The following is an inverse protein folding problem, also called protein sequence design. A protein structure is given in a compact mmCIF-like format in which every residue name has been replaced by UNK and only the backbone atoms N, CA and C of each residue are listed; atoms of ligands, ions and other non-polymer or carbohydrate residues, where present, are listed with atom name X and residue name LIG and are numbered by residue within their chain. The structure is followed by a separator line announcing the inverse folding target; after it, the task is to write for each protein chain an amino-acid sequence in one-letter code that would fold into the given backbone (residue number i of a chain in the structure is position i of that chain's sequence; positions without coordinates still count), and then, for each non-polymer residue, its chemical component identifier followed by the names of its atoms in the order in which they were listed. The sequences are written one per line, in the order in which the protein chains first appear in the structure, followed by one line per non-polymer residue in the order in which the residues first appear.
data_IF_804478705562
#
_entry.id   IF_804478705562
#
_cell.length_a   1.000
_cell.length_b   1.000
_cell.length_c   1.000
_cell.angle_alpha   90.00
_cell.angle_beta   90.00
_cell.angle_gamma   90.00
#
_symmetry.space_group_name_H-M   'P 1'
#
loop_
_entity.id
_entity.type
_entity.pdbx_description
1 polymer ?
#
# COMPACT_ATOMS: atom_id res chain seq x y z
N UNK A 1 63.67 -25.99 -60.98
CA UNK A 1 62.60 -27.07 -60.28
C UNK A 1 62.51 -27.16 -59.22
N UNK A 2 61.86 -26.25 -58.10
CA UNK A 2 60.80 -25.42 -58.07
C UNK A 2 60.66 -24.83 -56.52
N UNK A 3 59.56 -23.75 -56.42
CA UNK A 3 59.20 -23.32 -55.40
C UNK A 3 59.54 -24.26 -53.58
N UNK A 4 59.84 -22.98 -52.64
CA UNK A 4 59.42 -21.50 -52.35
C UNK A 4 58.09 -21.51 -52.00
N UNK A 5 57.47 -22.56 -51.12
CA UNK A 5 56.41 -21.86 -50.37
C UNK A 5 56.17 -20.54 -49.32
N UNK A 6 55.04 -19.80 -49.64
CA UNK A 6 55.30 -18.66 -48.74
C UNK A 6 55.66 -18.86 -47.10
N UNK A 7 55.33 -17.93 -46.54
CA UNK A 7 55.16 -17.66 -44.96
C UNK A 7 54.12 -17.40 -44.74
N UNK A 8 52.74 -17.59 -44.20
CA UNK A 8 51.95 -16.94 -43.95
C UNK A 8 52.01 -15.73 -42.68
N UNK A 9 51.15 -15.01 -43.04
CA UNK A 9 51.24 -13.24 -42.05
C UNK A 9 50.19 -14.30 -40.50
N UNK A 10 50.60 -13.36 -39.68
CA UNK A 10 49.36 -13.78 -38.34
C UNK A 10 49.15 -12.62 -38.17
N UNK A 11 47.74 -12.18 -38.46
CA UNK A 11 47.23 -11.45 -38.26
C UNK A 11 46.44 -11.38 -36.71
N UNK A 12 47.59 -10.19 -36.16
CA UNK A 12 46.93 -9.00 -34.88
C UNK A 12 45.61 -9.52 -35.00
N UNK A 13 44.38 -9.80 -34.33
CA UNK A 13 43.23 -9.65 -33.34
C UNK A 13 43.65 -8.57 -32.41
N UNK A 14 43.35 -6.89 -32.95
CA UNK A 14 42.49 -6.08 -32.42
C UNK A 14 41.14 -6.24 -32.34
N UNK A 15 40.51 -7.02 -31.89
CA UNK A 15 38.80 -6.69 -31.47
C UNK A 15 38.56 -6.07 -29.91
N UNK A 16 37.94 -4.74 -30.07
CA UNK A 16 37.19 -3.89 -29.57
C UNK A 16 37.12 -4.22 -28.19
N UNK A 17 37.64 -3.54 -26.82
CA UNK A 17 37.57 -3.47 -25.98
C UNK A 17 36.34 -2.41 -25.06
N UNK A 18 35.27 -2.80 -25.56
CA UNK A 18 34.23 -2.25 -25.76
C UNK A 18 32.99 -3.82 -25.63
N UNK A 19 32.05 -3.67 -24.21
CA UNK A 19 30.91 -4.84 -24.00
C UNK A 19 31.10 -5.98 -23.33
N UNK A 20 32.08 -5.48 -21.85
CA UNK A 20 31.32 -6.63 -21.06
C UNK A 20 31.63 -6.10 -19.41
N UNK A 21 30.76 -4.54 -19.22
CA UNK A 21 30.36 -4.65 -17.82
C UNK A 21 29.62 -6.09 -17.82
N UNK A 22 30.41 -7.00 -16.85
CA UNK A 22 28.81 -8.37 -15.83
C UNK A 22 28.57 -7.62 -15.01
N UNK A 23 27.15 -7.58 -15.41
CA UNK A 23 26.00 -7.19 -14.57
C UNK A 23 25.89 -8.24 -13.73
N UNK A 24 25.70 -8.83 -12.45
CA UNK A 24 25.75 -9.63 -11.56
C UNK A 24 24.45 -10.29 -11.87
N UNK A 25 24.46 -12.00 -12.10
CA UNK A 25 23.42 -12.64 -11.99
C UNK A 25 21.79 -12.29 -11.37
N UNK A 26 20.72 -12.71 -11.76
CA UNK A 26 19.73 -12.06 -11.65
C UNK A 26 19.50 -13.13 -10.16
N UNK A 27 19.10 -12.52 -8.79
CA UNK A 27 19.21 -13.87 -7.90
C UNK A 27 18.05 -14.67 -7.88
N UNK A 28 18.55 -15.92 -7.85
CA UNK A 28 17.29 -17.02 -8.21
C UNK A 28 16.64 -17.07 -6.42
N UNK A 29 15.42 -16.85 -6.40
CA UNK A 29 14.72 -17.17 -4.83
C UNK A 29 14.90 -18.66 -4.56
N UNK A 30 15.80 -19.26 -3.16
CA UNK A 30 15.73 -20.02 -2.43
C UNK A 30 15.13 -19.67 -1.87
N UNK A 31 13.79 -20.43 -1.65
CA UNK A 31 12.93 -21.17 -0.70
C UNK A 31 12.91 -21.70 0.74
N UNK A 32 13.46 -21.09 1.90
CA UNK A 32 14.11 -21.92 2.67
C UNK A 32 12.41 -23.28 2.90
N UNK A 33 12.73 -24.70 3.15
CA UNK A 33 11.57 -25.61 2.98
C UNK A 33 10.78 -25.29 4.57
N UNK A 34 9.10 -24.41 4.22
CA UNK A 34 7.98 -24.96 5.62
C UNK A 34 7.25 -25.79 4.75
N UNK A 35 7.13 -26.81 5.69
CA UNK A 35 5.98 -27.86 5.72
C UNK A 35 5.15 -28.16 4.05
N UNK A 36 4.74 -28.75 3.86
CA UNK A 36 4.20 -28.81 2.47
C UNK A 36 2.19 -28.29 2.69
N UNK A 37 2.44 -27.69 1.60
CA UNK A 37 0.83 -27.08 1.14
C UNK A 37 0.96 -27.75 -0.56
N UNK A 38 -0.23 -28.52 -0.45
CA UNK A 38 -0.57 -29.49 -1.51
C UNK A 38 -0.63 -28.28 -3.07
N UNK A 39 -0.17 -29.07 -4.03
CA UNK A 39 -0.23 -28.97 -5.79
C UNK A 39 -1.14 -28.28 -5.75
N UNK A 40 -2.37 -27.87 -6.80
CA UNK A 40 -2.93 -27.70 -7.23
C UNK A 40 -3.46 -26.66 -8.06
N UNK A 41 -2.63 -26.08 -8.47
CA UNK A 41 -3.04 -24.98 -10.36
C UNK A 41 -2.13 -24.66 -10.68
N UNK A 42 -1.72 -24.72 -12.30
CA UNK A 42 -0.48 -24.27 -13.15
C UNK A 42 -0.17 -23.06 -13.13
N UNK A 43 0.87 -23.10 -12.31
CA UNK A 43 1.66 -22.03 -11.49
C UNK A 43 2.07 -21.18 -13.39
N UNK A 44 1.46 -19.91 -13.76
CA UNK A 44 1.45 -18.88 -14.84
C UNK A 44 2.83 -18.77 -13.79
N UNK A 45 4.21 -18.69 -14.67
CA UNK A 45 5.70 -17.92 -14.45
C UNK A 45 5.25 -16.93 -13.36
N UNK A 46 5.51 -16.90 -12.09
CA UNK A 46 5.39 -15.58 -11.67
C UNK A 46 6.49 -14.62 -11.83
N UNK A 47 5.84 -13.69 -12.56
CA UNK A 47 6.30 -12.71 -13.76
C UNK A 47 7.11 -11.48 -12.86
N UNK A 48 6.28 -11.31 -11.51
CA UNK A 48 6.57 -10.53 -10.33
C UNK A 48 6.19 -10.85 -9.12
N UNK A 49 7.11 -10.75 -8.30
CA UNK A 49 7.28 -11.13 -6.84
C UNK A 49 8.10 -9.98 -6.06
N UNK A 50 7.18 -9.53 -5.38
CA UNK A 50 7.58 -8.46 -4.34
C UNK A 50 7.80 -9.05 -2.66
N UNK A 51 9.15 -8.71 -2.63
CA UNK A 51 9.14 -9.75 -1.37
C UNK A 51 8.44 -8.49 -0.01
N UNK A 52 8.24 -9.29 1.05
CA UNK A 52 8.63 -8.88 2.44
C UNK A 52 9.14 -7.44 2.42
N UNK A 53 9.09 -6.42 2.89
CA UNK A 53 9.59 -4.82 3.36
C UNK A 53 10.37 -4.30 2.35
N UNK A 54 9.74 -4.60 1.18
CA UNK A 54 9.71 -3.32 0.02
C UNK A 54 9.03 -1.97 0.22
N UNK A 55 9.76 -1.02 0.26
CA UNK A 55 8.85 -0.09 0.31
C UNK A 55 8.45 0.51 -1.47
N UNK A 56 7.44 1.19 -1.04
CA UNK A 56 6.63 1.32 -2.61
C UNK A 56 6.22 2.99 -2.66
N UNK A 57 6.21 3.94 -3.31
CA UNK A 57 5.64 5.15 -3.23
C UNK A 57 4.27 5.14 -4.22
N UNK A 58 3.22 6.14 -3.35
CA UNK A 58 2.46 6.12 -4.16
C UNK A 58 1.89 7.77 -3.81
N UNK A 59 0.59 8.07 -4.16
CA UNK A 59 -0.09 8.96 -3.78
C UNK A 59 -1.42 8.44 -3.82
N UNK A 60 -2.20 9.33 -2.72
CA UNK A 60 -3.85 8.67 -2.33
C UNK A 60 -4.69 9.31 -3.22
N UNK A 61 -5.55 8.82 -4.05
CA UNK A 61 -6.59 9.39 -5.35
C UNK A 61 -7.54 9.88 -4.52
N UNK A 62 -7.94 9.03 -3.32
CA UNK A 62 -9.16 9.33 -2.42
C UNK A 62 -8.84 9.68 -1.22
N UNK A 63 -9.26 11.10 -0.32
CA UNK A 63 -8.87 11.73 0.32
C UNK A 63 -9.67 10.75 1.90
N UNK A 64 -8.99 10.21 2.60
CA UNK A 64 -9.54 9.44 4.02
C UNK A 64 -10.07 10.12 4.86
N UNK A 65 -11.35 10.14 5.20
CA UNK A 65 -11.74 10.71 6.58
C UNK A 65 -11.94 9.41 7.67
N UNK A 66 -10.63 8.60 7.85
CA UNK A 66 -10.73 7.76 9.15
C UNK A 66 -10.85 8.06 10.56
N UNK A 67 -12.10 7.51 10.92
CA UNK A 67 -12.71 7.13 12.26
C UNK A 67 -12.22 6.05 13.01
N UNK A 68 -11.55 6.65 14.67
CA UNK A 68 -11.41 5.74 15.64
C UNK A 68 -12.31 4.64 15.61
N UNK A 69 -11.82 3.38 16.02
CA UNK A 69 -12.68 2.46 16.30
C UNK A 69 -13.33 2.67 17.71
N UNK A 70 -15.04 2.14 17.36
CA UNK A 70 -15.91 2.69 17.77
C UNK A 70 -16.69 4.15 18.00
N UNK A 71 -15.92 4.66 17.23
CA UNK A 71 -16.74 6.13 17.22
C UNK A 71 -17.75 5.59 16.32
N UNK A 72 -19.21 5.80 16.87
CA UNK A 72 -20.67 5.92 16.34
C UNK A 72 -20.42 7.17 15.32
N UNK A 73 -20.87 7.01 14.30
CA UNK A 73 -21.51 8.73 13.58
C UNK A 73 -22.60 8.26 13.14
N UNK A 74 -23.56 8.72 14.33
CA UNK A 74 -24.91 8.68 13.68
C UNK A 74 -25.74 9.02 15.24
N UNK A 75 -26.74 9.88 14.96
CA UNK A 75 -27.86 9.55 15.96
C UNK A 75 -28.15 8.54 16.41
N UNK A 76 -28.38 8.15 18.24
CA UNK A 76 -28.69 6.49 18.41
C UNK A 76 -29.60 5.80 17.56
N UNK A 77 -29.50 5.01 17.02
CA UNK A 77 -30.06 4.26 16.19
C UNK A 77 -29.43 4.17 14.79
N UNK A 78 -28.30 5.07 13.98
CA UNK A 78 -27.97 5.05 12.42
C UNK A 78 -27.11 4.12 12.29
N UNK A 79 -27.97 2.84 11.53
CA UNK A 79 -26.85 1.71 10.83
C UNK A 79 -25.91 1.94 11.23
N UNK A 80 -25.00 0.70 12.37
CA UNK A 80 -23.67 0.57 12.51
C UNK A 80 -22.93 0.07 11.62
N UNK A 81 -23.35 -0.78 10.12
CA UNK A 81 -22.86 -2.08 10.17
C UNK A 81 -21.65 -1.55 8.94
N UNK A 82 -22.24 -0.33 8.32
CA UNK A 82 -20.86 -0.38 6.93
C UNK A 82 -19.81 0.80 7.98
N UNK A 83 -19.96 1.30 8.97
CA UNK A 83 -19.17 2.85 9.66
C UNK A 83 -18.00 2.02 10.49
N UNK A 84 -18.23 1.01 10.75
CA UNK A 84 -17.30 0.18 12.31
C UNK A 84 -15.82 -0.31 10.81
N UNK A 85 -15.73 -0.61 9.80
CA UNK A 85 -14.53 -0.73 8.73
C UNK A 85 -14.19 0.28 8.63
N UNK A 86 -12.75 0.36 8.94
CA UNK A 86 -11.95 1.57 8.78
C UNK A 86 -12.47 2.39 7.10
N UNK A 87 -12.11 3.36 7.00
CA UNK A 87 -12.44 4.90 6.44
C UNK A 87 -11.62 3.78 4.90
N UNK A 88 -12.45 3.89 3.71
CA UNK A 88 -12.11 3.16 2.52
C UNK A 88 -10.91 4.14 1.97
N UNK A 89 -10.08 3.66 1.09
CA UNK A 89 -8.76 4.47 0.63
C UNK A 89 -8.26 3.44 -0.38
N UNK A 90 -8.10 4.30 -2.00
CA UNK A 90 -7.56 4.19 -3.02
C UNK A 90 -6.09 4.79 -3.49
N UNK A 91 -5.14 4.69 -3.75
CA UNK A 91 -3.99 5.03 -3.43
C UNK A 91 -3.09 4.48 -5.08
N UNK A 92 -2.60 5.41 -5.76
CA UNK A 92 -1.84 5.54 -7.13
C UNK A 92 -0.29 5.32 -6.78
N UNK A 93 0.17 4.24 -7.43
CA UNK A 93 1.55 3.65 -7.21
C UNK A 93 2.05 4.77 -8.25
N UNK A 94 3.23 5.37 -7.87
CA UNK A 94 4.51 6.08 -8.52
C UNK A 94 5.17 5.21 -9.95
N UNK A 95 5.11 3.76 -9.39
CA UNK A 95 6.09 3.11 -10.52
C UNK A 95 7.14 2.72 -9.53
N UNK A 96 7.82 3.34 -8.88
CA UNK A 96 9.45 3.18 -8.01
C UNK A 96 8.82 1.89 -6.79
N UNK A 97 9.24 0.73 -6.66
CA UNK A 97 9.34 -0.29 -5.66
C UNK A 97 10.97 -0.42 -5.38
N UNK A 98 11.01 -0.06 -3.70
CA UNK A 98 12.33 -0.28 -3.66
C UNK A 98 12.50 -1.68 -2.84
N UNK A 99 12.88 -2.89 -3.52
CA UNK A 99 13.24 -3.89 -2.98
C UNK A 99 15.00 -4.16 -1.83
N UNK A 100 14.36 -5.17 -1.09
CA UNK A 100 15.22 -5.27 -0.18
C UNK A 100 16.64 -5.45 -1.14
N UNK A 101 18.09 -5.48 -0.91
CA UNK A 101 19.37 -4.88 -1.68
C UNK A 101 19.53 -3.97 -2.64
N UNK A 102 18.66 -2.75 -2.36
CA UNK A 102 18.79 -2.03 -3.05
C UNK A 102 18.22 -2.64 -4.71
N UNK A 103 17.46 -3.15 -5.27
CA UNK A 103 16.91 -3.58 -6.62
C UNK A 103 15.47 -2.51 -6.34
N UNK A 104 15.29 -1.99 -7.69
CA UNK A 104 14.41 -1.55 -8.10
C UNK A 104 13.30 -2.42 -9.03
N UNK A 105 12.36 -1.85 -8.50
CA UNK A 105 11.20 -2.13 -10.07
C UNK A 105 10.24 -1.56 -10.22
N UNK A 106 10.19 -0.82 -11.38
CA UNK A 106 9.77 -0.10 -12.33
C UNK A 106 8.74 -0.10 -13.14
N UNK A 107 8.01 -1.93 -13.02
CA UNK A 107 6.49 -1.77 -13.91
C UNK A 107 5.54 -1.57 -12.84
N UNK A 108 5.66 -1.46 -11.92
CA UNK A 108 4.60 -0.63 -10.85
C UNK A 108 3.99 0.66 -11.19
N UNK A 109 4.12 1.36 -12.20
CA UNK A 109 3.59 2.12 -12.39
C UNK A 109 1.93 2.32 -12.60
N UNK A 110 1.46 3.25 -12.11
CA UNK A 110 -0.02 3.44 -12.48
C UNK A 110 -0.79 2.49 -11.96
N UNK A 111 -0.45 1.11 -10.84
CA UNK A 111 -1.25 0.63 -9.84
C UNK A 111 -2.16 1.67 -9.22
N UNK A 112 -2.93 0.29 -8.43
CA UNK A 112 -4.06 0.78 -7.63
C UNK A 112 -3.95 0.03 -6.35
N UNK A 113 -3.63 0.03 -5.06
CA UNK A 113 -3.51 -0.32 -3.78
C UNK A 113 -5.04 0.06 -3.14
N UNK A 114 -5.82 -0.63 -2.85
CA UNK A 114 -7.05 -0.75 -2.14
C UNK A 114 -6.44 -1.14 -0.64
N UNK A 115 -7.50 -0.24 0.47
CA UNK A 115 -7.46 -0.42 1.65
C UNK A 115 -8.33 -0.03 2.67
N UNK A 116 -8.26 -0.15 3.94
CA UNK A 116 -8.92 0.69 4.64
C UNK A 116 -8.09 1.14 5.99
N UNK A 117 -8.82 2.33 6.31
CA UNK A 117 -8.04 3.35 7.65
C UNK A 117 -8.42 3.30 8.66
N UNK A 118 -7.77 3.18 9.26
CA UNK A 118 -8.30 4.05 11.28
C UNK A 118 -7.41 4.95 11.47
N UNK A 119 -8.40 5.91 12.38
CA UNK A 119 -7.44 7.10 12.91
C UNK A 119 -7.74 6.86 14.63
N UNK A 120 -6.40 7.49 14.94
CA UNK A 120 -6.30 7.29 16.29
C UNK A 120 -6.03 8.83 16.86
N UNK A 121 -7.15 9.63 17.41
CA UNK A 121 -6.98 11.06 17.45
C UNK A 121 -5.68 11.53 18.12
N UNK A 122 -5.49 10.33 19.54
CA UNK A 122 -4.31 10.65 20.62
C UNK A 122 -3.24 11.29 19.83
N UNK A 123 -3.09 10.33 18.65
CA UNK A 123 -1.76 10.39 17.70
C UNK A 123 -1.69 11.32 16.55
N UNK A 124 -2.87 12.22 16.18
CA UNK A 124 -3.09 12.72 15.25
C UNK A 124 -2.77 12.10 13.67
N UNK A 125 -3.27 10.79 13.27
CA UNK A 125 -2.68 9.67 12.65
C UNK A 125 -3.88 8.89 11.92
N UNK A 126 -3.98 8.21 10.89
CA UNK A 126 -4.65 7.40 10.39
C UNK A 126 -3.65 6.39 10.15
N UNK A 127 -3.98 5.26 10.35
CA UNK A 127 -3.19 4.00 10.03
C UNK A 127 -3.70 2.95 8.92
N UNK A 128 -3.51 3.55 8.21
CA UNK A 128 -3.64 2.37 6.62
C UNK A 128 -3.04 1.06 6.69
N UNK A 129 -4.04 0.34 6.70
CA UNK A 129 -3.70 -1.12 5.74
C UNK A 129 -4.54 -1.33 4.49
N UNK A 130 -3.13 -1.46 3.24
CA UNK A 130 -3.70 -2.08 2.24
C UNK A 130 -3.97 -3.46 2.07
N UNK A 131 -4.87 -4.09 1.53
CA UNK A 131 -5.43 -5.35 1.18
C UNK A 131 -5.25 -6.13 -0.18
N UNK A 132 -5.33 -5.30 -1.05
CA UNK A 132 -5.61 -5.13 -2.71
C UNK A 132 -4.55 -4.53 -3.50
N UNK A 133 -4.17 -5.47 -4.69
CA UNK A 133 -3.40 -4.13 -5.26
C UNK A 133 -3.67 -4.82 -6.82
N UNK A 134 -4.16 -3.76 -7.41
CA UNK A 134 -4.45 -3.85 -8.90
C UNK A 134 -3.17 -3.21 -9.80
N UNK A 135 -3.30 -3.78 -10.88
CA UNK A 135 -2.72 -3.66 -11.96
C UNK A 135 -2.65 -3.87 -13.12
N UNK A 136 -2.57 -2.85 -14.07
CA UNK A 136 -3.05 -3.05 -15.85
C UNK A 136 -1.85 -3.11 -16.63
N UNK A 137 -1.04 -4.11 -16.69
CA UNK A 137 0.62 -4.10 -17.49
C UNK A 137 0.20 -3.71 -19.14
N UNK A 138 1.14 -3.46 -19.38
CA UNK A 138 1.40 -2.66 -20.87
C UNK A 138 0.79 -3.85 -21.61
N UNK A 139 0.90 -5.06 -21.57
CA UNK A 139 0.11 -6.15 -22.41
C UNK A 139 -1.37 -5.69 -22.30
N UNK A 140 -1.77 -5.48 -21.47
CA UNK A 140 -3.75 -5.91 -21.21
C UNK A 140 -3.64 -6.67 -20.54
N UNK A 141 -2.62 -7.62 -20.15
CA UNK A 141 -3.27 -8.26 -18.41
C UNK A 141 -3.49 -7.86 -17.33
N UNK A 142 -4.44 -8.11 -16.74
CA UNK A 142 -4.97 -7.47 -15.59
C UNK A 142 -4.45 -8.41 -14.25
N UNK A 143 -3.29 -7.94 -13.26
CA UNK A 143 -2.89 -8.44 -12.11
C UNK A 143 -3.50 -7.94 -11.09
N UNK A 144 -4.26 -9.17 -10.51
CA UNK A 144 -4.70 -8.79 -8.91
C UNK A 144 -3.94 -9.27 -8.42
N UNK A 145 -3.88 -8.91 -7.03
CA UNK A 145 -3.19 -9.88 -5.53
C UNK A 145 -3.38 -9.14 -4.46
N UNK A 146 -3.65 -10.08 -3.37
CA UNK A 146 -4.07 -9.74 -2.23
C UNK A 146 -2.73 -9.48 -1.94
N UNK A 147 -2.45 -8.32 -1.04
CA UNK A 147 -1.25 -8.10 -0.37
C UNK A 147 -1.37 -7.36 1.17
N UNK A 148 -0.27 -7.10 1.78
CA UNK A 148 -0.34 -6.73 3.06
C UNK A 148 0.15 -5.60 3.28
N UNK A 149 0.20 -4.00 2.97
CA UNK A 149 1.10 -2.96 3.10
C UNK A 149 0.40 -2.28 4.09
N UNK A 150 1.33 -1.43 5.04
CA UNK A 150 0.67 -0.58 5.84
C UNK A 150 1.44 0.93 5.86
N UNK A 151 0.90 1.81 5.60
CA UNK A 151 0.98 3.14 5.24
C UNK A 151 2.00 4.07 5.97
N UNK A 152 2.73 4.61 5.27
CA UNK A 152 3.68 5.37 6.42
C UNK A 152 3.58 7.17 5.32
N UNK A 153 4.03 7.86 6.65
CA UNK A 153 3.43 9.10 6.15
C UNK A 153 4.89 9.37 5.49
N UNK A 154 5.36 10.60 4.84
CA UNK A 154 6.58 11.43 3.97
C UNK A 154 8.02 11.30 5.27
N UNK A 155 7.47 11.43 6.87
CA UNK A 155 8.35 11.62 7.51
C UNK A 155 8.86 10.19 7.98
N UNK A 156 8.29 8.87 6.96
CA UNK A 156 8.83 7.69 7.86
C UNK A 156 8.41 7.17 9.00
N UNK A 157 7.23 8.01 9.54
CA UNK A 157 6.32 7.28 10.65
C UNK A 157 5.32 6.63 10.46
N UNK A 158 4.75 5.18 11.11
CA UNK A 158 3.70 4.68 10.50
C UNK A 158 2.50 5.55 10.84
N UNK A 159 1.84 5.06 9.59
CA UNK A 159 0.06 5.90 9.34
C UNK A 159 0.32 7.38 9.14
N UNK A 160 -0.85 7.75 8.55
CA UNK A 160 -0.83 8.89 7.59
C UNK A 160 -1.17 10.29 8.99
N UNK A 161 -0.41 11.19 8.32
CA UNK A 161 -0.74 12.34 9.42
C UNK A 161 -1.69 13.25 8.87
N UNK A 162 -2.83 13.76 9.52
CA UNK A 162 -4.03 14.54 9.31
C UNK A 162 -5.05 15.64 9.95
N UNK A 163 -5.60 16.36 9.76
CA UNK A 163 -6.58 17.12 10.73
C UNK A 163 -7.11 16.52 11.56
N UNK A 164 -6.96 16.73 12.99
CA UNK A 164 -7.87 15.76 14.20
C UNK A 164 -9.50 16.98 13.75
N UNK A 165 -10.35 16.10 13.45
CA UNK A 165 -12.23 17.06 13.51
C UNK A 165 -12.40 16.53 14.33
N UNK A 166 -12.71 17.06 15.80
CA UNK A 166 -13.78 16.48 17.28
C UNK A 166 -14.84 17.11 17.04
N UNK A 167 -16.11 15.66 16.92
CA UNK A 167 -17.42 16.28 17.17
C UNK A 167 -17.92 15.89 18.23
N UNK A 168 -17.14 15.81 19.71
CA UNK A 168 -17.27 16.07 21.02
C UNK A 168 -18.04 17.15 21.33
N UNK A 169 -17.84 18.12 20.55
CA UNK A 169 -18.38 20.37 20.91
C UNK A 169 -19.89 19.80 20.89
N UNK A 170 -20.28 19.34 19.38
CA UNK A 170 -21.78 19.34 18.95
C UNK A 170 -22.16 18.33 20.03
N UNK A 171 -21.85 17.30 20.44
CA UNK A 171 -22.39 16.55 21.54
C UNK A 171 -22.76 16.97 22.63
N UNK A 172 -21.83 17.64 23.41
CA UNK A 172 -21.83 18.32 24.22
C UNK A 172 -22.98 19.64 24.35
N UNK A 173 -22.75 20.25 23.20
CA UNK A 173 -24.39 21.17 22.95
C UNK A 173 -25.35 20.94 23.10
N UNK A 174 -25.42 19.34 22.00
CA UNK A 174 -27.15 18.95 22.31
C UNK A 174 -27.15 18.69 23.77
N UNK A 175 -26.22 17.97 24.34
CA UNK A 175 -26.30 17.41 25.82
C UNK A 175 -26.93 18.99 26.58
N UNK A 176 -25.91 19.65 26.36
CA UNK A 176 -26.62 21.37 26.94
C UNK A 176 -27.58 21.89 26.89
N UNK A 177 -28.40 21.88 25.53
CA UNK A 177 -29.71 22.28 25.04
C UNK A 177 -30.62 21.01 25.54
N UNK A 178 -30.61 19.87 25.16
CA UNK A 178 -31.18 18.93 26.10
C UNK A 178 -31.36 19.34 27.64
N UNK A 179 -30.43 19.07 28.13
CA UNK A 179 -30.16 19.89 29.94
C UNK A 179 -31.00 20.78 29.87
N UNK A 180 -31.41 22.16 29.69
CA UNK A 180 -31.64 23.23 29.50
C UNK A 180 -33.49 22.71 29.49
N UNK A 181 -33.73 22.33 28.17
CA UNK A 181 -35.56 21.95 28.05
C UNK A 181 -35.50 20.67 29.31
N UNK A 182 -35.00 19.45 29.68
CA UNK A 182 -35.55 19.09 30.83
C UNK A 182 -35.74 20.05 32.11
N UNK A 183 -34.10 20.54 31.95
CA UNK A 183 -34.17 21.60 33.78
C UNK A 183 -35.93 22.52 33.42
N UNK A 184 -35.79 23.11 32.49
CA UNK A 184 -37.43 23.97 32.49
C UNK A 184 -38.55 23.05 32.65
N UNK A 185 -38.31 21.98 31.75
CA UNK A 185 -40.21 20.95 32.30
C UNK A 185 -40.01 20.39 33.29
N UNK A 186 -38.78 19.95 34.22
CA UNK A 186 -39.42 19.27 35.22
C UNK A 186 -39.49 20.45 36.11
N UNK A 187 -39.05 21.94 36.07
CA UNK A 187 -39.60 22.95 37.14
C UNK A 187 -40.81 23.39 37.05
N UNK A 188 -41.90 23.39 35.77
CA UNK A 188 -43.16 23.03 35.26
C UNK A 188 -43.83 21.76 35.39
N UNK A 189 -43.58 20.82 36.20
CA UNK A 189 -44.10 19.66 36.08
C UNK A 189 -44.98 19.86 37.90
N UNK A 190 -45.94 20.38 37.84
CA UNK A 190 -46.63 20.23 39.38
C UNK A 190 -46.86 18.95 40.22
N UNK A 191 -45.86 19.26 41.68
CA UNK A 191 -45.64 17.68 42.02
C UNK A 191 -47.45 17.94 43.00
N UNK A 192 -47.86 16.90 42.42
CA UNK A 192 -49.10 16.86 42.92
C UNK A 192 -48.88 15.21 43.95
#
# INVERSE_FOLDING_TARGET
MSALEPRAPKQSQSKSYVDAIDLPARPSQKIWPSEKISEDSKKADPKLVIPINSGIEGVLLTGVNARPSGAVAGAAGASNTAVNVGAPFVTKLKGDAILPNGWKLNDLGDCFLGGSAIAILSAERAFAIADTISCVAANGDILEAPVKAYGVDADGIQGLSGKVVSKQGAILAQAFLTGIVSGLGTALTPTA
#
